data_IF_199964622332
#
_entry.id   IF_199964622332
#
_cell.length_a   1.000
_cell.length_b   1.000
_cell.length_c   1.000
_cell.angle_alpha   90.00
_cell.angle_beta   90.00
_cell.angle_gamma   90.00
#
_symmetry.space_group_name_H-M   'P 1'
#
loop_
_entity.id
_entity.type
_entity.pdbx_description
1 polymer ?
#
# COMPACT_ATOMS: atom_id res chain seq x y z
N UNK A 1 53.55 -3.82 35.87
CA UNK A 1 53.26 -3.14 37.48
C UNK A 1 52.80 -1.86 37.33
N UNK A 2 51.74 -0.92 38.29
CA UNK A 2 51.95 0.36 38.40
C UNK A 2 51.95 1.42 38.14
N UNK A 3 52.06 2.48 38.03
CA UNK A 3 50.79 3.59 37.95
C UNK A 3 50.65 5.10 37.62
N UNK A 4 50.12 6.27 38.00
CA UNK A 4 50.02 7.40 38.24
C UNK A 4 50.40 8.42 37.16
N UNK A 5 49.98 9.53 36.47
CA UNK A 5 49.16 10.66 36.90
C UNK A 5 50.38 11.81 37.57
N UNK A 6 50.29 13.12 37.44
CA UNK A 6 49.34 14.19 37.24
C UNK A 6 50.39 15.54 36.56
N UNK A 7 49.77 16.21 35.92
CA UNK A 7 49.01 17.50 36.13
C UNK A 7 49.97 18.80 36.18
N UNK A 8 49.79 19.88 35.54
CA UNK A 8 49.31 21.34 35.34
C UNK A 8 51.08 21.73 35.97
N UNK A 9 51.42 23.24 35.52
CA UNK A 9 50.55 23.92 34.77
C UNK A 9 51.67 25.59 34.80
N UNK A 10 51.29 26.20 33.58
CA UNK A 10 51.88 27.54 33.86
C UNK A 10 53.34 27.91 33.68
N UNK A 11 53.68 28.76 32.51
CA UNK A 11 54.00 29.92 32.73
C UNK A 11 54.18 31.08 31.22
N UNK A 12 54.41 32.18 31.45
CA UNK A 12 53.70 32.82 30.41
C UNK A 12 55.55 33.54 30.09
N UNK A 13 55.64 35.14 29.52
CA UNK A 13 56.16 36.06 28.75
C UNK A 13 57.55 36.09 27.87
N UNK A 14 58.11 36.73 26.41
CA UNK A 14 57.23 37.93 26.61
C UNK A 14 57.79 38.74 25.26
N UNK A 15 57.87 39.69 24.27
CA UNK A 15 58.08 40.66 23.78
C UNK A 15 59.08 40.48 22.61
N UNK A 16 58.78 40.86 21.16
CA UNK A 16 58.61 42.15 20.62
C UNK A 16 58.07 42.61 19.37
N UNK A 17 56.94 43.61 18.69
CA UNK A 17 58.14 44.27 18.21
C UNK A 17 57.27 45.57 17.72
N UNK A 18 57.39 46.77 18.10
CA UNK A 18 57.24 48.42 17.84
C UNK A 18 55.69 49.04 17.41
N UNK A 19 55.68 50.07 18.12
CA UNK A 19 54.76 51.23 17.80
C UNK A 19 55.06 51.84 16.97
N UNK A 20 54.31 52.97 15.68
CA UNK A 20 53.39 53.78 16.32
C UNK A 20 52.24 54.27 15.24
N UNK A 21 51.25 54.47 15.65
CA UNK A 21 50.25 55.76 15.27
C UNK A 21 50.32 55.93 13.82
N UNK A 22 49.17 56.03 13.08
CA UNK A 22 48.13 57.19 12.58
C UNK A 22 46.97 56.98 12.88
N UNK A 23 46.32 57.84 13.33
CA UNK A 23 44.64 57.44 14.23
C UNK A 23 44.12 58.23 12.73
N UNK A 24 43.08 57.47 11.98
CA UNK A 24 42.12 58.15 11.13
C UNK A 24 40.57 57.61 11.28
N UNK A 25 39.69 58.52 11.65
CA UNK A 25 38.25 58.45 12.07
C UNK A 25 38.04 57.27 11.03
N UNK A 26 36.76 56.37 11.45
CA UNK A 26 36.27 55.48 10.53
C UNK A 26 35.23 54.74 11.32
N UNK A 27 34.10 55.92 12.31
CA UNK A 27 32.61 55.06 12.68
C UNK A 27 32.49 53.65 12.90
N UNK A 28 31.92 53.78 13.98
CA UNK A 28 31.25 52.39 14.63
C UNK A 28 29.74 51.98 13.55
N UNK A 29 30.46 50.58 12.90
CA UNK A 29 29.38 50.66 12.02
C UNK A 29 29.55 49.06 11.88
N UNK A 30 28.47 48.48 12.32
CA UNK A 30 28.86 47.24 12.29
C UNK A 30 27.82 46.30 13.21
N UNK A 31 27.02 46.85 14.33
CA UNK A 31 26.04 46.48 15.08
C UNK A 31 24.70 46.38 14.47
N UNK A 32 24.32 47.72 14.03
CA UNK A 32 22.74 47.73 13.58
C UNK A 32 22.37 47.39 12.45
N UNK A 33 23.52 46.80 11.74
CA UNK A 33 23.07 46.16 10.48
C UNK A 33 22.80 44.83 10.18
N UNK A 34 23.29 43.92 11.52
CA UNK A 34 23.37 42.69 11.70
C UNK A 34 21.60 42.71 12.61
N UNK A 35 21.34 43.46 13.33
CA UNK A 35 19.86 43.85 14.11
C UNK A 35 19.33 43.87 13.21
N UNK A 36 19.20 44.69 12.18
CA UNK A 36 18.36 45.17 11.35
C UNK A 36 17.98 43.97 10.91
N UNK A 37 19.02 43.12 10.10
CA UNK A 37 18.81 41.88 9.26
C UNK A 37 18.02 41.32 9.52
N UNK A 38 18.25 41.13 11.31
CA UNK A 38 17.55 39.53 12.29
C UNK A 38 16.60 40.46 12.26
N UNK A 39 16.24 41.59 12.95
CA UNK A 39 14.71 42.10 12.82
C UNK A 39 13.95 42.24 11.96
N UNK A 40 14.49 42.30 9.87
CA UNK A 40 13.44 41.94 8.73
C UNK A 40 13.63 40.50 8.90
N UNK A 41 14.16 39.80 9.07
CA UNK A 41 13.77 38.43 8.90
C UNK A 41 12.80 37.90 9.93
N UNK A 42 13.31 38.14 11.01
CA UNK A 42 11.90 37.75 12.45
C UNK A 42 10.38 38.70 11.57
N UNK A 43 10.62 39.55 11.26
CA UNK A 43 8.97 40.03 10.50
C UNK A 43 8.67 39.53 8.82
N UNK A 44 10.06 38.83 8.48
CA UNK A 44 9.12 38.17 7.25
C UNK A 44 8.69 36.90 7.72
N UNK A 45 9.62 36.31 8.87
CA UNK A 45 9.10 34.58 9.08
C UNK A 45 7.68 34.94 10.34
N UNK A 46 7.52 36.27 11.02
CA UNK A 46 5.94 36.25 11.22
C UNK A 46 4.96 36.55 10.38
N UNK A 47 5.29 37.60 9.69
CA UNK A 47 4.07 37.52 8.05
C UNK A 47 4.23 36.36 7.44
N UNK A 48 5.40 35.52 7.17
CA UNK A 48 4.60 33.87 6.35
C UNK A 48 4.10 32.91 7.31
N UNK A 49 4.09 32.87 8.86
CA UNK A 49 3.55 32.55 9.81
C UNK A 49 1.77 32.36 9.71
N UNK A 50 1.36 34.06 9.65
CA UNK A 50 0.55 34.82 9.88
C UNK A 50 -0.39 34.32 8.84
N UNK A 51 0.12 34.60 7.35
CA UNK A 51 -0.36 34.40 5.98
C UNK A 51 -0.64 32.83 6.00
N UNK A 52 0.57 31.96 6.43
CA UNK A 52 0.26 30.36 6.13
C UNK A 52 -0.82 30.06 7.63
N UNK A 53 -1.14 30.42 8.57
CA UNK A 53 -1.89 30.04 9.77
C UNK A 53 -3.41 30.75 9.87
N UNK A 54 -3.61 30.80 8.35
CA UNK A 54 -4.82 30.97 8.01
C UNK A 54 -5.79 29.78 8.33
N UNK A 55 -6.92 29.86 9.57
CA UNK A 55 -7.44 28.61 10.08
C UNK A 55 -7.98 28.29 8.57
N UNK A 56 -7.55 26.82 8.35
CA UNK A 56 -8.15 26.28 7.19
C UNK A 56 -9.90 26.04 7.71
N UNK A 57 -10.85 26.53 7.18
CA UNK A 57 -11.78 26.45 7.50
C UNK A 57 -12.55 24.81 7.34
N UNK A 58 -12.75 24.28 8.42
CA UNK A 58 -13.07 22.60 8.13
C UNK A 58 -13.73 22.48 7.03
N UNK A 59 -13.09 21.98 6.11
CA UNK A 59 -13.88 21.44 4.73
C UNK A 59 -14.84 21.09 5.23
N UNK A 60 -16.17 21.24 5.04
CA UNK A 60 -17.22 20.35 5.18
C UNK A 60 -17.12 19.18 4.75
N UNK A 61 -16.59 18.37 5.73
CA UNK A 61 -16.69 16.69 4.97
C UNK A 61 -18.33 16.29 4.68
N UNK A 62 -18.69 16.42 3.69
CA UNK A 62 -19.40 15.63 3.27
C UNK A 62 -19.61 14.53 3.61
N UNK A 63 -20.17 14.10 4.64
CA UNK A 63 -20.41 13.38 5.19
C UNK A 63 -21.64 12.37 4.77
N UNK A 64 -21.26 11.27 4.27
CA UNK A 64 -22.38 10.30 3.41
C UNK A 64 -23.77 10.37 4.42
N UNK A 65 -24.62 10.14 3.72
CA UNK A 65 -26.03 10.52 4.73
C UNK A 65 -25.87 8.80 5.58
N UNK A 66 -25.25 8.16 5.24
CA UNK A 66 -25.28 6.76 5.62
C UNK A 66 -23.61 6.29 5.42
N UNK A 67 -23.76 4.78 6.10
CA UNK A 67 -22.41 4.10 6.03
C UNK A 67 -22.26 3.30 4.60
N UNK A 68 -20.76 3.12 4.02
CA UNK A 68 -20.86 2.06 2.90
C UNK A 68 -21.54 0.53 3.19
N UNK A 69 -22.10 -0.01 2.32
CA UNK A 69 -22.38 -1.58 2.26
C UNK A 69 -20.74 -1.98 3.00
N UNK A 70 -20.86 -3.45 3.18
CA UNK A 70 -19.38 -3.70 3.53
C UNK A 70 -19.03 -4.30 2.44
N UNK A 71 -17.82 -4.37 2.14
CA UNK A 71 -17.26 -4.88 0.73
C UNK A 71 -16.00 -5.89 1.51
N UNK A 72 -15.81 -7.15 1.06
CA UNK A 72 -15.19 -8.58 1.20
C UNK A 72 -15.03 -9.34 0.43
N UNK A 73 -13.94 -10.18 0.27
CA UNK A 73 -13.87 -11.00 -0.03
C UNK A 73 -14.38 -12.18 0.29
N UNK A 74 -14.86 -13.31 -0.48
CA UNK A 74 -15.27 -14.72 -0.16
C UNK A 74 -14.34 -15.75 0.20
N UNK A 75 -14.03 -15.89 1.40
CA UNK A 75 -12.83 -16.85 1.76
C UNK A 75 -12.39 -18.08 0.92
N UNK A 76 -13.52 -18.94 0.75
CA UNK A 76 -13.40 -19.96 -0.53
C UNK A 76 -13.19 -19.63 -1.60
N UNK A 77 -13.20 -18.23 -2.28
CA UNK A 77 -13.24 -17.67 -3.44
C UNK A 77 -11.92 -16.54 -3.57
N UNK A 78 -11.09 -16.18 -2.58
CA UNK A 78 -10.16 -15.42 -2.83
C UNK A 78 -9.43 -15.86 -2.89
N UNK A 79 -8.96 -16.84 -3.47
CA UNK A 79 -7.44 -16.98 -4.25
C UNK A 79 -8.37 -18.25 -5.47
N UNK A 80 -7.24 -18.36 -6.47
CA UNK A 80 -7.18 -19.26 -7.52
C UNK A 80 -6.05 -20.17 -7.33
N UNK A 81 -5.92 -21.02 -7.85
CA UNK A 81 -4.91 -22.49 -8.07
C UNK A 81 -5.28 -23.43 -8.72
N UNK A 82 -4.75 -23.38 -10.45
CA UNK A 82 -5.01 -24.23 -11.40
C UNK A 82 -4.04 -25.01 -11.00
N UNK A 83 -4.34 -26.37 -10.86
CA UNK A 83 -3.32 -27.48 -10.91
C UNK A 83 -3.75 -28.48 -12.12
N UNK A 84 -2.36 -28.75 -12.96
CA UNK A 84 -1.91 -29.32 -13.95
C UNK A 84 -2.58 -30.98 -13.49
N UNK A 85 -3.39 -31.55 -14.37
CA UNK A 85 -3.74 -32.92 -14.13
C UNK A 85 -4.14 -33.30 -12.47
N UNK A 86 -5.19 -32.09 -11.72
CA UNK A 86 -5.62 -32.17 -10.90
C UNK A 86 -5.04 -32.29 -9.43
N UNK A 87 -3.49 -32.37 -9.51
CA UNK A 87 -2.36 -32.37 -8.41
C UNK A 87 -2.42 -31.66 -7.72
N UNK A 88 -2.29 -31.67 -6.36
CA UNK A 88 -2.36 -30.95 -5.28
C UNK A 88 -0.80 -30.83 -4.75
N UNK A 89 -0.15 -30.36 -5.62
CA UNK A 89 1.33 -30.21 -5.21
C UNK A 89 2.19 -28.98 -6.45
N UNK A 90 3.44 -28.29 -5.87
CA UNK A 90 4.76 -27.59 -6.63
C UNK A 90 4.44 -27.04 -7.83
N UNK A 91 5.11 -28.53 -8.43
CA UNK A 91 5.42 -28.71 -9.83
C UNK A 91 4.49 -28.85 -10.40
N UNK A 92 3.40 -28.81 -10.01
CA UNK A 92 1.59 -28.71 -10.99
C UNK A 92 0.95 -27.93 -10.99
N UNK A 93 1.57 -26.33 -10.67
CA UNK A 93 0.47 -25.28 -10.44
C UNK A 93 0.96 -24.74 -11.66
N UNK A 94 -0.16 -24.18 -12.91
CA UNK A 94 -0.66 -23.66 -13.63
C UNK A 94 -0.38 -21.94 -13.76
N UNK A 95 -1.43 -21.78 -12.66
CA UNK A 95 -1.83 -20.36 -12.37
C UNK A 95 -2.14 -20.27 -11.15
N UNK A 96 -1.85 -18.73 -10.49
CA UNK A 96 -2.65 -18.89 -8.96
C UNK A 96 -2.97 -17.09 -9.51
N UNK A 97 -3.81 -17.01 -8.13
CA UNK A 97 -4.21 -15.71 -8.22
C UNK A 97 -4.70 -15.51 -6.84
N UNK A 98 -4.41 -14.31 -6.18
CA UNK A 98 -5.29 -13.71 -4.76
C UNK A 98 -5.64 -11.87 -4.46
N UNK A 99 -6.96 -12.06 -3.95
CA UNK A 99 -7.40 -11.10 -3.90
C UNK A 99 -6.99 -10.42 -2.62
N UNK A 100 -5.63 -9.14 -2.61
CA UNK A 100 -4.54 -8.82 -1.70
C UNK A 100 -5.32 -7.86 -1.21
N UNK A 101 -6.26 -6.85 -1.53
CA UNK A 101 -6.95 -5.30 -1.09
C UNK A 101 -8.64 -5.22 -1.66
N UNK A 102 -8.84 -4.32 -1.08
CA UNK A 102 -10.26 -3.83 -1.83
C UNK A 102 -10.10 -2.14 -0.95
N UNK A 103 -10.29 -0.96 -1.67
CA UNK A 103 -10.68 0.03 -1.64
C UNK A 103 -11.74 0.10 -1.80
N UNK A 104 -13.00 0.89 -1.36
CA UNK A 104 -14.23 1.56 -1.92
C UNK A 104 -15.17 2.54 -1.49
N UNK A 105 -15.78 3.17 -2.14
CA UNK A 105 -16.46 4.48 -2.37
C UNK A 105 -17.82 4.25 -2.05
N UNK A 106 -19.05 5.39 -1.66
CA UNK A 106 -19.98 4.99 -1.84
C UNK A 106 -20.72 6.48 -1.79
N UNK A 107 -21.65 6.70 -2.66
CA UNK A 107 -22.30 8.32 -2.70
C UNK A 107 -24.06 7.96 -2.01
N UNK A 108 -24.41 8.27 -1.53
CA UNK A 108 -25.76 8.90 -1.16
C UNK A 108 -26.47 10.34 -1.45
N UNK A 109 -27.72 10.01 -2.17
CA UNK A 109 -28.55 11.45 -2.86
C UNK A 109 -30.16 11.51 -1.88
N UNK A 110 -30.56 11.66 -1.51
CA UNK A 110 -31.79 11.83 -0.85
C UNK A 110 -32.34 10.16 -0.58
N UNK A 111 -33.06 9.83 -0.92
CA UNK A 111 -33.79 8.55 -1.57
C UNK A 111 -33.12 7.23 -2.47
N UNK A 112 -32.16 8.37 -3.25
CA UNK A 112 -31.90 7.34 -4.50
C UNK A 112 -31.22 6.57 -3.93
N UNK A 113 -31.12 5.30 -4.88
CA UNK A 113 -30.11 3.92 -4.67
C UNK A 113 -28.37 4.73 -4.34
N UNK A 114 -27.81 3.47 -3.64
CA UNK A 114 -26.26 3.88 -3.16
C UNK A 114 -25.86 3.58 -4.16
N UNK A 115 -24.99 4.46 -4.61
CA UNK A 115 -24.03 4.04 -5.72
C UNK A 115 -22.37 4.29 -4.90
N UNK A 116 -22.41 2.98 -5.62
CA UNK A 116 -20.66 2.54 -5.23
C UNK A 116 -19.60 2.37 -6.05
N UNK A 117 -18.07 2.73 -5.50
CA UNK A 117 -17.23 2.24 -6.82
C UNK A 117 -16.33 1.40 -5.75
N UNK A 118 -15.23 0.35 -5.78
CA UNK A 118 -14.44 -0.53 -5.79
C UNK A 118 -13.26 -0.97 -6.84
N UNK A 119 -12.22 -0.70 -6.19
CA UNK A 119 -10.96 -1.28 -6.18
C UNK A 119 -10.32 -2.22 -6.05
N UNK A 120 -10.38 -3.49 -6.67
CA UNK A 120 -9.87 -4.87 -6.29
C UNK A 120 -8.78 -5.14 -6.47
N UNK A 121 -7.59 -5.26 -5.71
CA UNK A 121 -6.32 -5.34 -5.91
C UNK A 121 -5.84 -6.96 -5.98
N UNK A 122 -5.71 -7.73 -7.50
CA UNK A 122 -5.29 -8.86 -7.54
C UNK A 122 -3.71 -8.51 -7.93
N UNK A 123 -3.11 -10.07 -6.83
CA UNK A 123 -1.68 -10.87 -7.31
C UNK A 123 -1.84 -11.68 -7.75
N UNK A 124 -1.34 -12.32 -9.24
CA UNK A 124 -1.91 -13.53 -10.10
C UNK A 124 -0.01 -13.86 -9.76
N UNK A 125 -0.01 -14.97 -10.67
CA UNK A 125 0.99 -15.77 -10.53
C UNK A 125 0.71 -17.29 -11.80
N UNK A 126 2.32 -17.05 -12.57
CA UNK A 126 2.60 -17.89 -13.56
C UNK A 126 2.85 -19.56 -12.93
N UNK A 127 2.78 -20.43 -13.06
CA UNK A 127 3.45 -21.58 -12.24
C UNK A 127 4.67 -22.42 -13.50
N UNK A 128 5.10 -22.61 -13.05
CA UNK A 128 5.92 -23.91 -13.79
C UNK A 128 5.23 -24.96 -15.17
N UNK A 129 4.03 -25.02 -14.65
CA UNK A 129 2.66 -25.76 -15.79
C UNK A 129 2.00 -24.69 -16.45
N UNK A 130 2.33 -23.66 -16.52
CA UNK A 130 1.63 -22.91 -17.44
C UNK A 130 1.98 -22.43 -18.59
N UNK A 131 0.87 -23.15 -19.57
CA UNK A 131 1.32 -23.33 -21.19
C UNK A 131 1.53 -22.11 -21.70
N UNK A 132 0.98 -20.86 -21.39
CA UNK A 132 1.00 -19.43 -22.05
C UNK A 132 1.53 -18.50 -20.70
N UNK A 133 1.85 -17.50 -21.74
CA UNK A 133 1.77 -16.45 -20.20
C UNK A 133 0.93 -15.24 -20.40
N UNK A 134 -0.51 -15.48 -21.01
CA UNK A 134 -1.63 -15.51 -21.04
C UNK A 134 -2.83 -16.02 -20.14
N UNK A 135 -3.06 -15.53 -19.35
CA UNK A 135 -4.37 -15.98 -19.01
C UNK A 135 -5.61 -14.96 -18.50
N UNK A 136 -6.57 -15.64 -19.34
CA UNK A 136 -8.03 -15.12 -18.63
C UNK A 136 -8.65 -15.43 -17.18
N UNK A 137 -8.54 -14.40 -16.57
CA UNK A 137 -9.38 -15.24 -15.43
C UNK A 137 -10.54 -14.32 -15.33
N UNK A 138 -11.59 -15.26 -14.09
CA UNK A 138 -12.77 -14.52 -14.54
C UNK A 138 -13.07 -14.47 -12.67
N UNK A 139 -13.85 -13.08 -11.98
CA UNK A 139 -13.91 -13.21 -10.95
C UNK A 139 -15.34 -12.67 -10.50
N UNK A 140 -16.07 -12.84 -10.01
CA UNK A 140 -17.39 -12.13 -9.77
C UNK A 140 -17.60 -10.98 -8.55
N UNK A 141 -18.69 -10.28 -8.77
CA UNK A 141 -19.01 -9.19 -7.86
C UNK A 141 -20.38 -9.69 -7.25
N UNK A 142 -20.88 -9.82 -6.21
CA UNK A 142 -22.18 -10.08 -5.41
C UNK A 142 -22.81 -8.83 -4.82
N UNK A 143 -24.00 -8.64 -4.74
CA UNK A 143 -24.93 -7.74 -3.61
C UNK A 143 -25.78 -8.42 -2.92
N UNK A 144 -25.48 -8.70 -1.82
CA UNK A 144 -26.07 -9.54 -0.74
C UNK A 144 -27.17 -8.34 0.10
N UNK A 145 -28.07 -8.84 0.56
CA UNK A 145 -28.60 -8.34 1.85
C UNK A 145 -27.96 -9.04 3.11
N UNK A 146 -27.46 -8.48 3.70
CA UNK A 146 -26.35 -9.17 4.56
C UNK A 146 -27.06 -10.09 5.61
N UNK A 147 -26.24 -11.31 5.41
CA UNK A 147 -26.68 -12.94 5.84
C UNK A 147 -28.17 -13.28 5.35
N UNK A 148 -28.50 -12.81 4.28
CA UNK A 148 -29.56 -13.21 3.98
C UNK A 148 -29.30 -13.62 2.44
N UNK A 149 -29.81 -12.86 1.31
CA UNK A 149 -29.84 -13.47 -0.17
C UNK A 149 -29.15 -12.31 -1.21
N UNK A 150 -28.89 -13.31 -1.79
CA UNK A 150 -28.43 -12.47 -3.39
C UNK A 150 -29.28 -11.84 -3.62
N UNK A 151 -28.48 -9.77 -3.88
CA UNK A 151 -29.48 -9.72 -5.11
C UNK A 151 -29.51 -9.48 -6.14
N UNK A 152 -28.16 -9.20 -6.30
CA UNK A 152 -27.57 -9.10 -7.72
C UNK A 152 -25.92 -10.42 -7.86
N UNK A 153 -25.73 -10.72 -8.83
CA UNK A 153 -24.15 -10.93 -9.07
C UNK A 153 -24.09 -11.24 -10.62
N UNK A 154 -22.96 -10.92 -11.14
CA UNK A 154 -22.06 -10.32 -11.89
C UNK A 154 -20.63 -10.71 -12.00
N UNK A 155 -20.54 -11.19 -13.45
CA UNK A 155 -18.81 -11.58 -13.68
C UNK A 155 -18.54 -10.81 -14.60
N UNK A 156 -17.19 -10.83 -14.12
CA UNK A 156 -16.32 -9.83 -14.78
C UNK A 156 -14.68 -10.80 -15.65
N UNK A 157 -14.19 -10.59 -17.00
CA UNK A 157 -13.06 -11.23 -16.86
C UNK A 157 -12.19 -10.45 -17.16
N UNK A 158 -10.77 -11.16 -16.36
CA UNK A 158 -9.54 -10.00 -16.07
C UNK A 158 -8.41 -10.61 -17.04
N UNK A 159 -8.25 -10.57 -18.01
CA UNK A 159 -7.31 -10.97 -19.15
C UNK A 159 -5.68 -10.18 -18.65
N UNK A 160 -5.06 -10.75 -18.11
CA UNK A 160 -3.45 -10.80 -17.64
C UNK A 160 -2.26 -11.59 -18.68
N UNK A 161 -1.32 -10.70 -19.16
CA UNK A 161 -0.36 -11.18 -19.56
C UNK A 161 0.96 -11.01 -18.92
N UNK A 162 1.65 -11.70 -18.52
CA UNK A 162 2.88 -12.60 -17.77
C UNK A 162 4.11 -11.37 -18.10
N UNK A 163 4.89 -10.45 -18.15
CA UNK A 163 5.93 -9.58 -19.10
C UNK A 163 7.07 -10.75 -19.11
N UNK A 164 7.66 -10.62 -19.89
CA UNK A 164 8.81 -11.66 -20.27
C UNK A 164 10.23 -11.21 -18.88
N UNK A 165 10.09 -12.84 -18.09
CA UNK A 165 11.21 -12.64 -17.07
C UNK A 165 10.64 -12.21 -16.07
N UNK A 166 8.91 -12.41 -16.27
CA UNK A 166 8.27 -12.35 -14.65
C UNK A 166 7.49 -13.12 -14.78
N UNK A 167 7.07 -14.31 -13.01
CA UNK A 167 5.69 -14.98 -13.15
C UNK A 167 5.15 -14.53 -12.19
N UNK A 168 4.83 -13.04 -12.01
CA UNK A 168 3.93 -12.12 -10.84
C UNK A 168 3.91 -11.19 -11.33
N UNK A 169 2.56 -10.94 -11.70
CA UNK A 169 1.85 -9.32 -12.49
C UNK A 169 0.81 -9.16 -10.45
N UNK A 170 1.00 -7.30 -10.29
CA UNK A 170 -0.46 -7.29 -9.79
C UNK A 170 -1.63 -5.75 -10.28
N UNK A 171 -2.44 -6.25 -10.47
CA UNK A 171 -3.38 -5.25 -11.13
C UNK A 171 -4.34 -5.30 -10.49
N UNK A 172 -4.79 -3.98 -10.40
CA UNK A 172 -6.12 -2.78 -9.97
C UNK A 172 -7.34 -2.83 -10.99
N UNK A 173 -8.02 -3.66 -10.54
CA UNK A 173 -9.48 -3.34 -11.58
C UNK A 173 -10.16 -2.42 -10.72
N UNK A 174 -11.08 -1.27 -11.53
CA UNK A 174 -11.99 -0.47 -11.18
C UNK A 174 -13.01 -0.53 -11.47
N UNK A 175 -13.96 -1.22 -10.21
CA UNK A 175 -15.36 -1.31 -10.53
C UNK A 175 -16.16 -0.27 -10.42
N UNK A 176 -16.86 0.67 -11.25
CA UNK A 176 -17.50 1.70 -11.25
C UNK A 176 -19.01 1.53 -11.14
N UNK A 177 -20.36 2.00 -10.98
CA UNK A 177 -21.81 1.92 -11.05
C UNK A 177 -22.29 0.73 -10.56
N UNK A 178 -21.54 0.14 -9.08
CA UNK A 178 -22.45 -0.54 -8.49
C UNK A 178 -23.67 0.02 -7.64
N UNK A 179 -24.81 -0.46 -8.30
CA UNK A 179 -25.99 0.32 -7.62
C UNK A 179 -26.52 -0.01 -7.29
N UNK A 180 -26.47 0.37 -5.37
CA UNK A 180 -27.76 -0.86 -4.67
C UNK A 180 -29.13 -0.01 -4.33
N UNK A 181 -30.38 -0.77 -4.54
CA UNK A 181 -31.59 -0.23 -4.34
C UNK A 181 -32.02 -0.04 -2.71
N UNK A 182 -32.68 1.02 -2.66
CA UNK A 182 -32.92 1.89 -1.21
C UNK A 182 -34.39 1.52 -1.39
N UNK A 183 -35.11 1.28 -0.59
CA UNK A 183 -36.48 1.30 -0.33
C UNK A 183 -36.74 2.37 0.31
N UNK A 184 -36.13 3.19 0.96
CA UNK A 184 -36.32 5.03 1.81
C UNK A 184 -35.16 4.94 2.06
N UNK A 185 -35.04 6.82 2.05
CA UNK A 185 -33.58 7.42 2.30
C UNK A 185 -33.57 6.34 3.96
N UNK A 186 -34.28 5.81 4.96
CA UNK A 186 -33.82 5.49 6.50
C UNK A 186 -32.99 3.91 5.96
N UNK A 187 -32.94 3.46 4.92
CA UNK A 187 -32.32 2.59 4.25
C UNK A 187 -30.79 2.93 3.93
N UNK A 188 -30.41 1.99 5.41
CA UNK A 188 -28.85 2.08 5.39
C UNK A 188 -28.04 0.88 4.52
N UNK A 189 -26.84 1.70 3.62
CA UNK A 189 -26.06 0.72 3.27
C UNK A 189 -25.49 -0.50 3.91
N UNK A 190 -25.44 -0.39 5.66
CA UNK A 190 -25.22 -1.32 6.37
C UNK A 190 -25.55 -2.87 6.13
N UNK A 191 -27.24 -2.51 5.53
CA UNK A 191 -27.68 -3.66 5.79
C UNK A 191 -27.28 -4.38 4.56
N UNK A 192 -26.83 -4.03 3.57
CA UNK A 192 -25.88 -4.96 2.30
C UNK A 192 -24.26 -5.14 2.42
N UNK A 193 -24.25 -6.24 1.75
CA UNK A 193 -23.13 -6.50 1.73
C UNK A 193 -22.53 -6.50 -0.10
N UNK A 194 -20.98 -5.92 0.08
CA UNK A 194 -20.72 -6.74 -1.62
C UNK A 194 -19.79 -7.77 -1.25
N UNK A 195 -19.47 -8.86 -2.19
CA UNK A 195 -19.14 -10.01 -2.26
C UNK A 195 -17.75 -10.18 -2.94
N UNK A 196 -16.89 -10.65 -3.53
CA UNK A 196 -16.14 -10.55 -4.26
C UNK A 196 -15.15 -11.68 -3.93
N UNK A 197 -15.54 -12.47 -5.44
CA UNK A 197 -14.39 -13.99 -5.49
C UNK A 197 -13.84 -14.20 -6.68
N UNK A 198 -12.91 -14.63 -6.91
CA UNK A 198 -12.57 -15.39 -8.30
C UNK A 198 -13.59 -16.92 -8.72
N UNK A 199 -13.62 -16.30 -10.20
CA UNK A 199 -14.85 -17.65 -10.28
C UNK A 199 -14.10 -19.15 -10.28
N UNK A 200 -13.96 -20.21 -8.39
CA UNK A 200 -13.19 -21.25 -9.14
C UNK A 200 -14.10 -22.52 -9.06
N UNK A 201 -13.38 -23.47 -9.23
CA UNK A 201 -14.52 -24.86 -9.50
C UNK A 201 -14.62 -25.30 -7.81
N UNK A 202 -15.03 -25.95 -7.66
CA UNK A 202 -15.54 -26.72 -6.62
C UNK A 202 -14.38 -27.44 -5.30
N UNK A 203 -13.49 -28.00 -6.35
CA UNK A 203 -12.04 -28.44 -5.79
C UNK A 203 -11.12 -27.13 -5.57
N UNK A 204 -11.42 -25.95 -6.26
CA UNK A 204 -10.67 -25.16 -5.98
C UNK A 204 -10.97 -23.86 -4.47
N UNK A 205 -12.58 -24.54 -4.53
CA UNK A 205 -13.42 -23.95 -3.35
C UNK A 205 -12.61 -24.58 -2.20
N UNK A 206 -12.75 -26.18 -1.82
CA UNK A 206 -12.13 -26.83 -0.98
C UNK A 206 -10.88 -26.94 -0.45
N UNK A 207 -10.18 -26.94 -1.80
CA UNK A 207 -8.49 -26.52 -1.70
C UNK A 207 -8.01 -25.31 -0.37
N UNK A 208 -8.97 -23.63 -0.90
CA UNK A 208 -9.14 -22.73 -0.09
C UNK A 208 -9.44 -22.71 1.45
N UNK A 209 -11.03 -23.58 1.37
CA UNK A 209 -11.47 -23.89 2.84
C UNK A 209 -10.69 -24.64 3.92
N UNK A 210 -9.79 -25.42 3.12
CA UNK A 210 -8.61 -26.14 3.93
C UNK A 210 -7.61 -25.15 4.65
N UNK A 211 -7.83 -23.96 3.85
CA UNK A 211 -6.20 -23.00 4.44
C UNK A 211 -5.25 -23.15 3.58
N UNK A 212 -5.19 -24.32 2.50
CA UNK A 212 -3.80 -24.44 1.74
C UNK A 212 -3.42 -23.45 0.65
N UNK A 213 -2.19 -23.33 0.65
CA UNK A 213 -2.13 -22.02 -0.32
C UNK A 213 -0.52 -22.08 -0.92
N UNK A 214 -0.59 -22.20 -1.90
CA UNK A 214 0.48 -22.14 -2.83
C UNK A 214 0.88 -20.42 -3.66
N UNK A 215 1.69 -20.07 -2.66
CA UNK A 215 2.53 -18.66 -3.14
C UNK A 215 3.76 -18.87 -4.06
N UNK A 216 3.90 -19.14 -5.36
CA UNK A 216 5.10 -19.19 -6.61
C UNK A 216 6.21 -18.38 -6.09
N UNK A 217 6.96 -19.30 -5.50
CA UNK A 217 8.11 -18.18 -4.49
C UNK A 217 9.40 -17.64 -5.72
N UNK A 218 9.44 -16.53 -5.45
CA UNK A 218 10.29 -15.72 -6.37
C UNK A 218 12.15 -15.86 -5.53
N UNK A 219 12.93 -16.49 -5.61
CA UNK A 219 14.03 -16.82 -5.12
C UNK A 219 14.97 -17.52 -4.47
N UNK A 220 14.38 -19.03 -4.50
CA UNK A 220 14.95 -19.96 -3.75
C UNK A 220 14.88 -21.00 -5.14
N UNK A 221 16.00 -21.08 -5.49
CA UNK A 221 16.69 -21.96 -6.47
C UNK A 221 17.16 -22.75 -5.13
N UNK A 222 16.73 -23.73 -4.62
CA UNK A 222 16.92 -25.26 -3.93
C UNK A 222 18.05 -25.65 -5.01
N UNK A 223 19.49 -25.23 -4.42
CA UNK A 223 20.51 -26.18 -5.33
C UNK A 223 20.25 -27.85 -4.59
N UNK A 224 19.62 -28.59 -5.68
CA UNK A 224 20.00 -29.95 -5.34
C UNK A 224 21.02 -30.37 -5.37
N UNK A 225 21.76 -31.01 -3.96
CA UNK A 225 22.87 -31.93 -3.69
C UNK A 225 23.15 -32.82 -4.46
N UNK A 226 23.14 -33.12 -5.78
CA UNK A 226 23.39 -34.41 -6.33
C UNK A 226 24.73 -35.13 -5.85
N UNK A 227 24.39 -35.57 -4.31
CA UNK A 227 26.27 -36.40 -3.56
C UNK A 227 25.81 -37.88 -4.56
N UNK A 228 26.57 -37.43 -5.65
CA UNK A 228 26.79 -38.73 -6.29
C UNK A 228 28.23 -39.27 -4.91
N UNK A 229 27.30 -40.50 -4.62
CA UNK A 229 28.09 -41.64 -4.19
C UNK A 229 29.15 -42.24 -4.36
N UNK A 230 30.25 -42.48 -5.52
CA UNK A 230 30.79 -43.28 -5.89
C UNK A 230 31.99 -43.46 -5.01
N UNK A 231 31.83 -44.92 -4.68
CA UNK A 231 32.64 -45.47 -3.96
C UNK A 231 32.48 -47.12 -4.42
N UNK A 232 33.84 -47.00 -5.33
CA UNK A 232 34.30 -48.68 -5.59
C UNK A 232 35.76 -48.64 -5.27
N UNK A 233 35.82 -49.46 -4.48
CA UNK A 233 37.30 -49.74 -4.01
C UNK A 233 37.11 -50.50 -2.97
#
# INVERSE_FOLDING_TARGET
>A
MRRIATSALCLALAASFIGSSAMAQGRRQGGGDAERRQQEEAAKKKKSKEEWASPRAPLASLKNAGPCPYVKVLYDAGRYTEFEGGREAMNAVAYTGEIEGLSAGCRYEGADPIEMRVEVLFNLGRGPQAEERRKNYRYWVAVTRRNNSVVAKEYFDLPVTFPAGQDRVMITDLLEGIVIPRASETTSGSNFEVLIGFDVTPQMAEFNRDGKRFRVNAGQATAASSTTNNQNQ
#
